data_IF_373987996339
#
_entry.id   IF_373987996339
#
_cell.length_a   1.000
_cell.length_b   1.000
_cell.length_c   1.000
_cell.angle_alpha   90.00
_cell.angle_beta   90.00
_cell.angle_gamma   90.00
#
_symmetry.space_group_name_H-M   'P 1'
#
loop_
_entity.id
_entity.type
_entity.pdbx_description
1 polymer ?
#
# COMPACT_ATOMS: atom_id res chain seq x y z
N UNK A 1 -5.70 -14.07 2.97
CA UNK A 1 -5.25 -13.03 3.91
C UNK A 1 -6.33 -13.01 4.94
N UNK A 2 -7.63 -13.80 4.61
CA UNK A 2 -8.89 -13.60 5.57
C UNK A 2 -8.72 -14.49 6.39
N UNK A 3 -7.74 -15.59 6.21
CA UNK A 3 -7.35 -16.67 7.54
C UNK A 3 -6.10 -16.40 8.67
N UNK A 4 -5.85 -14.95 8.24
CA UNK A 4 -5.03 -14.70 9.12
C UNK A 4 -5.75 -14.27 10.42
N UNK A 5 -5.33 -13.60 11.73
CA UNK A 5 -5.45 -13.39 12.65
C UNK A 5 -5.41 -12.15 12.85
N UNK A 6 -6.76 -11.35 13.20
CA UNK A 6 -7.28 -9.86 12.98
C UNK A 6 -6.12 -9.07 13.00
N UNK A 7 -5.21 -9.04 14.00
CA UNK A 7 -4.11 -8.22 14.50
C UNK A 7 -3.66 -8.32 12.87
N UNK A 8 -3.16 -9.46 12.77
CA UNK A 8 -2.11 -9.82 11.50
C UNK A 8 -2.92 -8.81 9.78
N UNK A 9 -4.11 -9.43 9.91
CA UNK A 9 -4.67 -8.49 8.98
C UNK A 9 -4.77 -6.82 9.03
N UNK A 10 -5.36 -6.25 10.32
CA UNK A 10 -4.74 -5.08 10.20
C UNK A 10 -3.68 -4.29 10.43
N UNK A 11 -2.41 -5.03 10.67
CA UNK A 11 -1.13 -4.55 10.43
C UNK A 11 -1.24 -4.62 8.47
N UNK A 12 -1.38 -5.43 7.91
CA UNK A 12 -1.31 -5.59 6.57
C UNK A 12 -2.04 -4.89 5.76
N UNK A 13 -3.11 -4.51 5.83
CA UNK A 13 -3.98 -3.51 5.17
C UNK A 13 -3.88 -1.98 5.43
N UNK A 14 -3.38 -2.04 6.89
CA UNK A 14 -2.15 -0.33 7.28
C UNK A 14 -1.21 -0.51 6.05
N UNK A 15 -0.18 -1.32 6.18
CA UNK A 15 1.08 -1.71 5.71
C UNK A 15 1.22 -1.47 3.95
N UNK A 16 -0.09 -2.75 3.37
CA UNK A 16 -0.11 -2.26 1.65
C UNK A 16 -0.87 -1.13 1.50
N UNK A 17 -2.27 -0.35 2.33
CA UNK A 17 -2.57 0.84 1.95
C UNK A 17 -1.23 1.93 1.97
N UNK A 18 0.01 1.82 2.91
CA UNK A 18 0.86 2.98 2.82
C UNK A 18 1.85 2.69 1.22
N UNK A 19 1.48 1.29 0.82
CA UNK A 19 2.54 1.12 -0.07
C UNK A 19 1.44 1.48 -1.34
N UNK A 20 0.54 1.28 -1.44
CA UNK A 20 -0.40 1.89 -2.61
C UNK A 20 -0.63 3.06 -2.87
N UNK A 21 -0.50 4.22 -1.42
CA UNK A 21 -0.94 5.34 -1.56
C UNK A 21 0.84 6.09 -2.00
N UNK A 22 1.75 5.51 -1.48
CA UNK A 22 3.33 5.68 -2.45
C UNK A 22 3.53 5.31 -3.83
N UNK A 23 2.73 4.34 -4.33
CA UNK A 23 2.88 4.19 -6.06
C UNK A 23 1.98 5.02 -6.50
N UNK A 24 0.94 5.23 -5.67
CA UNK A 24 -0.01 6.29 -6.68
C UNK A 24 0.66 7.35 -6.77
N UNK A 25 1.16 7.47 -5.88
CA UNK A 25 1.33 9.45 -5.70
C UNK A 25 3.11 9.34 -6.51
N UNK A 26 4.06 7.96 -6.96
CA UNK A 26 4.93 8.19 -7.67
C UNK A 26 4.79 9.20 -9.01
N UNK A 27 4.10 9.01 -9.90
CA UNK A 27 3.95 9.96 -11.00
C UNK A 27 3.87 11.25 -10.55
N UNK A 28 3.53 11.41 -9.46
CA UNK A 28 2.84 13.45 -9.07
C UNK A 28 4.19 13.83 -8.24
N UNK A 29 5.15 12.90 -7.90
CA UNK A 29 6.51 13.89 -7.46
C UNK A 29 7.75 12.98 -8.27
N UNK A 30 7.67 12.22 -9.46
CA UNK A 30 8.98 11.76 -9.99
C UNK A 30 10.16 10.90 -9.35
N UNK A 31 9.05 10.46 -8.17
CA UNK A 31 9.64 9.42 -7.26
C UNK A 31 9.63 7.55 -8.49
N UNK A 32 10.60 7.17 -8.20
CA UNK A 32 10.28 5.63 -8.95
C UNK A 32 10.31 4.77 -8.43
N UNK A 33 9.16 4.46 -6.96
CA UNK A 33 8.64 4.21 -6.14
C UNK A 33 7.34 3.15 -6.72
N UNK A 34 7.49 2.77 -7.79
CA UNK A 34 6.54 1.85 -8.54
C UNK A 34 6.10 0.98 -7.36
N UNK A 35 4.77 0.12 -7.96
CA UNK A 35 4.19 -0.57 -7.04
C UNK A 35 5.40 -2.15 -7.19
N UNK A 36 5.81 -2.15 -8.34
CA UNK A 36 6.84 -3.33 -8.80
C UNK A 36 8.17 -3.13 -8.38
N UNK A 37 8.54 -1.52 -7.76
CA UNK A 37 9.69 -1.26 -7.48
C UNK A 37 9.39 -1.60 -5.88
N UNK A 38 8.61 -1.26 -5.13
CA UNK A 38 8.24 -1.64 -3.68
C UNK A 38 7.71 -2.82 -4.01
N UNK A 39 7.43 -4.00 -4.33
CA UNK A 39 7.35 -5.22 -4.03
C UNK A 39 8.74 -6.27 -4.35
N UNK A 40 9.16 -6.16 -4.74
CA UNK A 40 10.97 -5.78 -4.88
C UNK A 40 11.74 -5.52 -3.34
N UNK A 41 11.12 -4.67 -2.97
CA UNK A 41 12.26 -3.57 -2.03
C UNK A 41 11.69 -4.53 -0.59
N UNK A 42 10.39 -4.93 -0.78
CA UNK A 42 9.41 -5.33 0.49
C UNK A 42 9.07 -6.85 0.81
N UNK A 43 9.16 -7.71 -0.14
CA UNK A 43 9.10 -8.83 0.14
C UNK A 43 9.96 -9.52 0.78
N UNK A 44 11.32 -9.36 0.84
CA UNK A 44 12.11 -10.13 1.71
C UNK A 44 11.71 -10.29 2.83
N UNK A 45 11.21 -9.18 3.55
CA UNK A 45 11.09 -8.44 4.66
C UNK A 45 9.69 -9.19 4.93
N UNK A 46 8.83 -9.23 4.29
CA UNK A 46 7.16 -10.23 4.61
C UNK A 46 7.12 -11.18 4.15
N UNK A 47 8.22 -12.22 3.52
CA UNK A 47 8.32 -13.39 3.28
C UNK A 47 9.60 -14.12 4.02
N UNK A 48 9.64 -14.49 5.31
CA UNK A 48 11.01 -14.96 5.35
C UNK A 48 11.45 -16.66 4.67
N UNK A 49 10.32 -16.92 3.69
CA UNK A 49 10.81 -18.23 3.09
C UNK A 49 11.69 -17.67 1.98
N UNK A 50 12.36 -16.35 2.33
CA UNK A 50 13.59 -15.59 0.91
C UNK A 50 14.19 -15.49 1.41
N UNK A 51 14.44 -15.39 3.03
CA UNK A 51 15.99 -15.07 3.71
C UNK A 51 16.59 -16.55 3.46
N UNK A 52 17.67 -16.34 3.19
CA UNK A 52 19.08 -17.91 3.13
C UNK A 52 19.63 -17.04 4.74
N UNK A 53 20.16 -18.58 5.12
CA UNK A 53 20.57 -18.37 6.62
C UNK A 53 22.37 -18.30 6.29
N UNK A 54 22.64 -17.42 5.54
CA UNK A 54 23.77 -17.27 5.29
C UNK A 54 24.70 -18.18 4.22
N UNK A 55 24.35 -19.10 3.79
CA UNK A 55 24.89 -19.82 3.10
C UNK A 55 25.18 -19.37 1.52
N UNK A 56 25.63 -20.06 0.32
CA UNK A 56 25.29 -19.27 -1.18
C UNK A 56 23.53 -19.11 -1.38
N UNK A 57 22.94 -18.31 -2.05
CA UNK A 57 21.85 -18.96 -2.65
C UNK A 57 21.73 -19.57 -3.54
N UNK A 58 20.56 -20.11 -3.43
CA UNK A 58 20.04 -21.67 -4.26
C UNK A 58 19.13 -20.71 -5.70
N UNK A 59 19.09 -21.61 -6.70
CA UNK A 59 17.99 -20.86 -7.67
C UNK A 59 16.63 -20.90 -6.90
N UNK A 60 16.31 -22.21 -6.10
CA UNK A 60 14.92 -22.10 -5.64
C UNK A 60 14.68 -20.68 -4.97
N UNK A 61 15.48 -20.08 -4.22
CA UNK A 61 15.28 -19.11 -3.34
C UNK A 61 15.05 -17.92 -4.14
N UNK A 62 16.06 -17.87 -5.45
CA UNK A 62 15.94 -16.67 -6.48
C UNK A 62 14.27 -16.66 -6.71
N UNK A 63 13.93 -18.12 -7.24
CA UNK A 63 12.16 -18.50 -7.45
C UNK A 63 11.10 -17.84 -6.45
N UNK A 64 11.70 -18.44 -5.41
CA UNK A 64 10.98 -17.62 -4.45
C UNK A 64 10.44 -16.73 -4.24
N UNK A 65 11.82 -15.38 -4.18
CA UNK A 65 11.72 -14.25 -3.88
C UNK A 65 10.82 -13.45 -4.84
N UNK A 66 11.42 -14.27 -6.51
CA UNK A 66 10.63 -13.83 -7.44
C UNK A 66 9.24 -13.75 -7.35
N UNK A 67 8.79 -14.74 -7.08
CA UNK A 67 7.40 -15.43 -6.67
C UNK A 67 6.58 -14.03 -5.59
N UNK A 68 7.43 -14.12 -4.70
CA UNK A 68 6.79 -12.94 -3.75
C UNK A 68 6.97 -11.68 -3.84
N UNK A 69 7.69 -11.24 -4.72
CA UNK A 69 7.82 -9.74 -5.03
C UNK A 69 6.73 -9.54 -6.08
N UNK A 70 6.55 -10.04 -7.04
CA UNK A 70 5.34 -10.25 -7.65
C UNK A 70 4.06 -10.30 -6.58
N UNK A 71 3.72 -10.93 -6.22
CA UNK A 71 2.71 -10.92 -5.63
C UNK A 71 2.39 -10.07 -4.26
N UNK A 72 3.79 -9.56 -4.06
CA UNK A 72 3.68 -8.26 -3.12
C UNK A 72 2.92 -7.20 -4.24
N UNK A 73 3.67 -6.90 -4.99
CA UNK A 73 3.36 -6.15 -6.51
C UNK A 73 1.93 -5.94 -6.53
N UNK A 74 1.36 -7.08 -7.04
CA UNK A 74 -0.04 -7.25 -7.38
C UNK A 74 -1.48 -6.94 -6.09
N UNK A 75 -0.87 -7.20 -4.99
CA UNK A 75 -1.37 -6.84 -3.82
C UNK A 75 -1.31 -4.92 -3.54
N UNK A 76 -0.60 -4.65 -3.96
CA UNK A 76 -0.08 -3.26 -3.82
C UNK A 76 -1.02 -2.82 -5.43
N UNK A 77 -0.88 -2.88 -5.96
CA UNK A 77 -1.64 -2.22 -7.34
C UNK A 77 -3.41 -2.59 -7.46
N UNK A 78 -3.71 -3.63 -6.85
CA UNK A 78 -5.35 -3.96 -6.47
C UNK A 78 -5.52 -3.72 -5.02
N UNK A 79 -4.78 -3.05 -4.47
CA UNK A 79 -5.25 -2.66 -2.60
C UNK A 79 -6.44 -1.21 -2.91
N UNK A 80 -7.72 -1.51 -2.15
CA UNK A 80 -8.94 -1.26 -2.10
C UNK A 80 -10.10 -2.08 -2.89
N UNK A 81 -9.53 -3.16 -3.84
CA UNK A 81 -10.56 -4.42 -4.24
C UNK A 81 -11.37 -5.30 -3.11
N UNK A 82 -12.32 -5.39 -2.96
CA UNK A 82 -13.02 -6.51 -1.84
C UNK A 82 -12.40 -7.86 -1.75
N UNK A 83 -12.05 -7.97 -2.69
CA UNK A 83 -11.54 -9.97 -2.71
C UNK A 83 -10.19 -9.96 -2.18
N UNK A 84 -9.35 -8.80 -1.57
CA UNK A 84 -8.16 -8.68 -0.89
C UNK A 84 -8.01 -9.18 0.45
N UNK A 85 -8.66 -8.08 0.60
CA UNK A 85 -8.73 -8.00 2.45
C UNK A 85 -10.44 -7.69 3.05
N UNK A 86 -10.59 -8.20 3.80
CA UNK A 86 -12.26 -8.00 4.09
C UNK A 86 -12.40 -6.56 4.03
N UNK A 87 -13.98 -5.88 4.31
CA UNK A 87 -14.01 -4.62 3.90
C UNK A 87 -14.15 -4.23 5.41
N UNK A 88 -13.99 -4.95 6.42
CA UNK A 88 -13.66 -4.23 8.07
C UNK A 88 -12.16 -4.01 8.55
N UNK A 89 -11.75 -4.75 7.78
CA UNK A 89 -10.12 -4.10 7.61
C UNK A 89 -9.81 -2.75 6.51
N UNK A 90 -10.79 -2.43 5.64
CA UNK A 90 -10.48 -1.50 4.89
C UNK A 90 -11.51 -0.15 5.44
N UNK A 91 -12.25 -0.48 6.44
CA UNK A 91 -12.77 0.72 7.46
C UNK A 91 -12.09 0.80 8.51
N UNK A 92 -11.36 -0.17 8.93
CA UNK A 92 -10.29 0.25 9.40
C UNK A 92 -9.25 1.08 8.90
N UNK A 93 -8.54 0.56 8.23
CA UNK A 93 -7.63 1.21 7.43
C UNK A 93 -8.19 2.74 7.49
N UNK A 94 -9.80 2.94 6.63
CA UNK A 94 -9.64 4.75 6.83
C UNK A 94 -10.39 5.07 7.94
N UNK A 95 -10.85 4.60 8.62
CA UNK A 95 -11.10 5.39 10.47
C UNK A 95 -9.51 5.95 10.81
N UNK A 96 -7.98 5.24 10.87
CA UNK A 96 -7.15 5.29 11.12
C UNK A 96 -6.31 5.95 10.54
N UNK A 97 -6.43 6.08 9.11
CA UNK A 97 -5.77 7.33 8.27
C UNK A 97 -6.41 8.62 8.16
N UNK A 98 -7.72 8.66 8.76
CA UNK A 98 -8.86 9.59 8.50
C UNK A 98 -8.97 9.60 6.99
N UNK A 99 -9.27 8.54 5.79
CA UNK A 99 -10.03 8.92 4.66
C UNK A 99 -11.30 8.73 5.07
N UNK A 100 -11.93 8.45 3.58
CA UNK A 100 -13.43 8.32 3.72
C UNK A 100 -13.44 7.48 2.76
N UNK A 101 -14.18 6.09 3.18
CA UNK A 101 -14.26 5.11 2.03
C UNK A 101 -15.54 5.65 1.24
N UNK A 102 -15.25 5.37 0.09
CA UNK A 102 -16.33 5.59 -1.48
C UNK A 102 -16.37 4.56 -1.48
N UNK A 103 -17.73 3.58 -1.67
CA UNK A 103 -18.32 2.77 -2.41
C UNK A 103 -18.20 3.39 -3.99
N UNK A 104 -17.60 3.16 -4.80
CA UNK A 104 -17.79 3.38 -6.38
C UNK A 104 -19.03 1.91 -6.54
N UNK A 105 -20.46 2.13 -6.75
CA UNK A 105 -21.15 0.63 -7.06
C UNK A 105 -21.07 0.74 -8.22
N UNK A 106 -20.22 0.88 -9.45
CA UNK A 106 -19.69 0.86 -10.52
C UNK A 106 -18.22 -0.13 -10.73
N UNK A 107 -17.85 0.22 -9.54
CA UNK A 107 -15.82 -0.18 -9.51
C UNK A 107 -16.16 -0.73 -8.30
N UNK A 108 -16.32 -2.40 -8.42
CA UNK A 108 -15.04 -3.59 -6.93
C UNK A 108 -13.95 -3.00 -6.15
N UNK A 109 -14.04 -1.97 -6.22
CA UNK A 109 -12.36 -1.09 -5.75
C UNK A 109 -13.22 0.00 -5.20
N UNK A 110 -12.82 0.50 -3.80
CA UNK A 110 -12.67 0.86 -2.93
C UNK A 110 -11.84 2.19 -2.74
N UNK A 111 -12.76 3.11 -2.97
CA UNK A 111 -11.87 4.43 -2.99
C UNK A 111 -11.62 5.25 -1.43
N UNK A 112 -10.46 5.86 -1.43
CA UNK A 112 -10.09 6.37 0.12
C UNK A 112 -9.50 7.64 -0.33
N UNK A 113 -10.98 8.64 0.27
CA UNK A 113 -10.64 10.27 0.27
C UNK A 113 -10.28 11.28 1.25
N UNK A 114 -9.45 12.05 1.43
CA UNK A 114 -9.78 12.65 2.28
C UNK A 114 -10.75 13.43 2.71
N UNK A 115 -11.63 13.30 3.77
CA UNK A 115 -13.14 14.01 4.28
C UNK A 115 -12.95 15.63 4.20
N UNK A 116 -13.35 16.31 3.07
CA UNK A 116 -13.38 17.89 2.97
C UNK A 116 -13.33 19.04 4.00
N UNK A 117 -13.50 18.73 4.89
CA UNK A 117 -13.84 19.13 6.22
C UNK A 117 -11.92 18.83 7.03
N UNK A 118 -11.43 18.30 7.06
CA UNK A 118 -9.90 18.16 7.31
C UNK A 118 -8.96 19.01 6.54
N UNK A 119 -10.02 19.69 5.11
CA UNK A 119 -8.75 19.96 4.35
C UNK A 119 -8.51 21.71 4.82
N UNK A 120 -9.63 22.01 5.53
CA UNK A 120 -9.89 23.69 5.77
C UNK A 120 -8.83 24.13 6.95
N UNK A 121 -8.06 22.69 7.53
CA UNK A 121 -7.56 23.40 9.42
C UNK A 121 -5.75 22.75 8.62
N UNK A 122 -5.33 22.12 7.43
CA UNK A 122 -4.34 22.16 7.50
C UNK A 122 -3.18 23.12 6.91
N UNK A 123 -2.34 23.85 7.35
CA UNK A 123 -1.83 24.51 6.78
C UNK A 123 -1.12 24.26 5.19
N UNK A 124 -1.16 24.79 4.52
CA UNK A 124 -0.88 24.64 2.69
C UNK A 124 0.36 24.05 2.40
N UNK A 125 1.48 24.30 3.27
CA UNK A 125 2.92 23.74 3.62
C UNK A 125 2.85 22.05 3.71
N UNK A 126 1.89 21.77 5.07
CA UNK A 126 1.82 20.46 5.04
C UNK A 126 0.53 19.70 4.27
N UNK A 127 -0.13 20.85 3.68
CA UNK A 127 -1.29 20.01 2.74
C UNK A 127 -0.70 19.32 1.60
N UNK A 128 0.56 20.26 0.95
CA UNK A 128 1.04 20.20 0.27
C UNK A 128 2.05 18.76 0.37
N UNK A 129 2.71 18.63 1.57
CA UNK A 129 3.42 16.98 2.17
C UNK A 129 2.70 16.12 1.98
N UNK A 130 1.28 16.27 2.66
CA UNK A 130 0.14 15.25 2.77
C UNK A 130 -0.38 14.64 1.21
N UNK A 131 -1.18 16.15 0.40
CA UNK A 131 -1.44 15.66 -0.83
C UNK A 131 -0.45 14.81 -1.93
N UNK A 132 1.05 15.29 -1.54
CA UNK A 132 1.88 15.14 -2.17
C UNK A 132 1.96 16.45 -3.80
N UNK A 133 1.80 17.11 -3.52
CA UNK A 133 2.09 18.64 -4.37
C UNK A 133 2.62 19.02 -3.72
N UNK A 134 4.60 18.93 -3.87
CA UNK A 134 4.69 19.66 -3.65
C UNK A 134 4.93 21.78 -4.05
N UNK A 135 4.37 22.82 -3.77
CA UNK A 135 5.03 23.77 -4.87
C UNK A 135 6.22 23.79 -5.73
N UNK A 136 6.33 23.65 -7.10
CA UNK A 136 6.84 23.87 -7.36
C UNK A 136 7.36 25.07 -7.50
N UNK A 137 8.79 25.53 -6.80
CA UNK A 137 8.86 26.83 -7.05
C UNK A 137 9.48 27.23 -8.97
N UNK A 138 8.54 28.21 -9.32
CA UNK A 138 8.99 28.89 -10.35
C UNK A 138 10.84 29.45 -10.20
#
# INVERSE_FOLDING_TARGET
LCSLPIPSQHLLVLLFGTFSMISESADSFGSRMTAEALGISVAPSLFHSCIHDGQRAKMEDVMRFKIASEITSRIIQNFGYTSLFPRDCYEFYARITGRMLGDDENDSRLRFAIPASKISHIPHSLFSFYLGILPGKT
#
